data_IF_160997821026
#
_entry.id   IF_160997821026
#
_cell.length_a   1.000
_cell.length_b   1.000
_cell.length_c   1.000
_cell.angle_alpha   90.00
_cell.angle_beta   90.00
_cell.angle_gamma   90.00
#
_symmetry.space_group_name_H-M   'P 1'
#
loop_
_entity.id
_entity.type
_entity.pdbx_description
1 polymer ?
#
# COMPACT_ATOMS: atom_id res chain seq x y z
N UNK A 1 -1.51 -12.88 -1.64
CA UNK A 1 -1.37 -12.09 -2.23
C UNK A 1 0.34 -11.62 -2.26
N UNK A 2 0.81 -11.29 -1.35
CA UNK A 2 2.28 -10.41 -0.97
C UNK A 2 3.21 -11.80 -1.26
N UNK A 3 3.15 -12.83 -1.06
CA UNK A 3 4.38 -14.06 -0.49
C UNK A 3 4.22 -14.74 -2.40
N UNK A 4 3.20 -14.65 -2.93
CA UNK A 4 2.90 -15.49 -4.01
C UNK A 4 2.74 -14.47 -5.67
N UNK A 5 1.78 -13.47 -5.25
CA UNK A 5 1.31 -12.46 -6.61
C UNK A 5 2.19 -11.57 -6.94
N UNK A 6 2.76 -10.91 -5.52
CA UNK A 6 3.98 -9.55 -5.89
C UNK A 6 5.34 -10.14 -6.42
N UNK A 7 5.90 -11.41 -6.08
CA UNK A 7 7.12 -11.68 -6.62
C UNK A 7 6.58 -12.18 -8.00
N UNK A 8 5.94 -12.82 -8.48
CA UNK A 8 5.06 -13.09 -9.94
C UNK A 8 5.37 -11.74 -10.77
N UNK A 9 4.24 -10.78 -10.17
CA UNK A 9 3.84 -9.24 -11.04
C UNK A 9 5.02 -8.45 -11.13
N UNK A 10 6.30 -8.86 -10.23
CA UNK A 10 7.68 -8.03 -10.35
C UNK A 10 8.52 -8.84 -11.35
N UNK A 11 8.20 -10.35 -11.07
CA UNK A 11 9.00 -10.84 -12.50
C UNK A 11 8.60 -10.49 -13.87
N UNK A 12 7.42 -10.75 -13.98
CA UNK A 12 6.27 -9.84 -15.34
C UNK A 12 6.76 -8.85 -16.03
N UNK A 13 6.91 -7.35 -14.63
CA UNK A 13 7.03 -6.67 -15.33
C UNK A 13 8.41 -6.19 -15.46
N UNK A 14 9.73 -6.76 -14.89
CA UNK A 14 10.84 -6.75 -15.04
C UNK A 14 11.56 -7.66 -16.40
N UNK A 15 10.80 -8.40 -16.48
CA UNK A 15 11.10 -9.09 -17.82
C UNK A 15 10.23 -8.23 -19.09
N UNK A 16 9.00 -8.19 -19.29
CA UNK A 16 8.21 -7.71 -20.45
C UNK A 16 8.31 -6.32 -20.55
N UNK A 17 8.43 -5.37 -19.75
CA UNK A 17 8.97 -3.84 -19.42
C UNK A 17 10.09 -3.28 -19.32
N UNK A 18 10.65 -3.70 -18.20
CA UNK A 18 12.09 -2.97 -17.48
C UNK A 18 12.98 -3.35 -18.46
N UNK A 19 13.45 -4.60 -18.54
CA UNK A 19 14.28 -4.75 -19.45
C UNK A 19 14.63 -4.86 -20.67
N UNK A 20 13.49 -4.69 -21.36
CA UNK A 20 13.43 -4.15 -22.61
C UNK A 20 13.82 -2.26 -23.17
N UNK A 21 13.28 -1.90 -21.69
CA UNK A 21 13.52 -0.40 -21.72
C UNK A 21 14.96 0.37 -21.75
N UNK A 22 15.85 -0.45 -20.75
CA UNK A 22 16.71 0.10 -20.10
C UNK A 22 18.02 -0.83 -21.32
N UNK A 23 17.62 -1.50 -22.34
CA UNK A 23 18.07 -2.30 -23.49
C UNK A 23 19.53 -4.00 -22.76
N UNK A 24 18.76 -3.87 -21.69
CA UNK A 24 19.40 -5.58 -20.30
C UNK A 24 18.85 -6.48 -21.19
N UNK A 25 19.86 -7.38 -21.48
CA UNK A 25 19.13 -8.71 -22.18
C UNK A 25 19.51 -9.51 -20.72
N UNK A 26 18.58 -10.40 -19.84
CA UNK A 26 18.88 -11.44 -19.05
C UNK A 26 18.33 -12.74 -19.44
N UNK A 27 19.40 -13.54 -19.96
CA UNK A 27 19.21 -14.48 -20.84
C UNK A 27 17.47 -15.71 -20.46
N UNK A 28 17.97 -15.41 -18.75
CA UNK A 28 17.09 -16.62 -18.04
C UNK A 28 15.82 -15.64 -17.46
N UNK A 29 15.86 -14.30 -17.50
CA UNK A 29 15.35 -13.19 -16.74
C UNK A 29 15.63 -13.33 -15.50
N UNK A 30 14.34 -13.42 -14.20
CA UNK A 30 15.09 -13.11 -12.46
C UNK A 30 14.19 -14.61 -12.29
N UNK A 31 14.67 -14.98 -11.18
CA UNK A 31 13.93 -16.49 -10.78
C UNK A 31 12.71 -15.24 -9.39
N UNK A 32 11.71 -16.32 -8.86
CA UNK A 32 10.68 -15.77 -7.83
C UNK A 32 11.59 -15.53 -6.31
N UNK A 33 12.24 -16.35 -6.57
CA UNK A 33 12.62 -16.23 -5.26
C UNK A 33 13.67 -15.03 -5.34
N UNK A 34 14.83 -14.33 -6.10
CA UNK A 34 14.81 -12.84 -6.32
C UNK A 34 14.17 -12.24 -6.34
N UNK A 35 12.59 -11.80 -7.45
CA UNK A 35 11.81 -11.07 -7.01
C UNK A 35 11.50 -10.67 -5.45
N UNK A 36 11.18 -11.94 -4.67
CA UNK A 36 10.56 -11.75 -3.36
C UNK A 36 12.07 -11.10 -2.11
N UNK A 37 12.86 -11.52 -2.96
CA UNK A 37 13.58 -11.35 -2.17
C UNK A 37 14.04 -9.73 -2.00
N UNK A 38 13.74 -9.30 -3.24
CA UNK A 38 14.06 -8.05 -3.00
C UNK A 38 12.67 -6.81 -3.09
N UNK A 39 11.47 -8.01 -3.09
CA UNK A 39 10.42 -6.96 -2.61
C UNK A 39 10.42 -6.96 -1.01
N UNK A 40 11.08 -7.71 -0.35
CA UNK A 40 11.18 -8.12 1.57
C UNK A 40 12.51 -7.29 1.53
N UNK A 41 13.63 -6.48 0.95
CA UNK A 41 14.33 -5.05 1.07
C UNK A 41 13.82 -3.92 0.39
N UNK A 42 12.80 -3.95 -0.41
CA UNK A 42 12.20 -2.49 -0.19
C UNK A 42 11.00 -2.58 0.39
N UNK A 43 11.13 -3.49 1.68
CA UNK A 43 9.48 -3.21 2.58
C UNK A 43 8.45 -3.96 2.54
N UNK A 44 8.70 -4.37 1.39
CA UNK A 44 7.56 -5.12 0.73
C UNK A 44 7.07 -6.77 1.53
N UNK A 45 6.86 -6.74 2.72
CA UNK A 45 6.25 -7.74 3.61
C UNK A 45 4.84 -8.05 4.07
N UNK A 46 4.60 -9.21 4.39
CA UNK A 46 3.16 -9.65 4.72
C UNK A 46 3.39 -9.04 5.97
N UNK A 47 2.63 -8.25 6.46
CA UNK A 47 2.47 -7.15 7.89
C UNK A 47 1.46 -7.84 8.14
N UNK A 48 0.69 -8.96 9.25
CA UNK A 48 -0.64 -8.97 9.73
C UNK A 48 -0.78 -8.09 10.16
N UNK A 49 -2.10 -7.62 9.72
CA UNK A 49 -3.08 -6.59 10.05
C UNK A 49 -3.23 -6.52 11.59
N UNK A 50 -2.57 -5.86 12.58
CA UNK A 50 -3.05 -5.61 13.84
C UNK A 50 -4.26 -4.75 14.01
N UNK A 51 -5.07 -4.96 14.66
CA UNK A 51 -6.51 -4.50 14.20
C UNK A 51 -6.45 -2.45 15.11
N UNK A 52 -5.13 -2.16 15.06
CA UNK A 52 -4.87 -0.66 14.78
C UNK A 52 -4.67 -0.38 14.02
N UNK A 53 -4.93 -0.64 12.52
CA UNK A 53 -4.90 -0.02 11.65
C UNK A 53 -6.30 0.11 10.80
N UNK A 54 -6.84 1.06 10.53
CA UNK A 54 -8.44 1.37 10.19
C UNK A 54 -8.14 1.28 9.11
N UNK A 55 -8.62 0.98 7.77
CA UNK A 55 -8.65 1.06 6.51
C UNK A 55 -9.76 1.74 5.99
N UNK A 56 -10.88 1.88 6.39
CA UNK A 56 -11.96 2.56 6.31
C UNK A 56 -12.36 3.55 6.89
N UNK A 57 -12.94 4.86 5.98
CA UNK A 57 -13.19 5.85 6.72
C UNK A 57 -14.62 5.41 7.68
N UNK A 58 -14.03 4.91 8.74
CA UNK A 58 -15.09 4.60 10.31
C UNK A 58 -15.73 6.14 10.51
N UNK A 59 -15.96 6.82 9.73
CA UNK A 59 -16.62 7.72 9.94
C UNK A 59 -18.11 7.81 10.12
N UNK A 60 -18.50 7.17 11.08
CA UNK A 60 -20.34 6.84 10.76
C UNK A 60 -20.77 8.28 10.24
N UNK A 61 -22.06 8.24 9.30
CA UNK A 61 -22.36 9.85 9.06
C UNK A 61 -22.87 10.73 10.49
N UNK A 62 -23.07 10.19 10.96
CA UNK A 62 -23.69 11.15 12.51
C UNK A 62 -22.88 11.34 13.43
N UNK A 63 -21.66 10.57 13.82
CA UNK A 63 -20.43 11.04 13.80
C UNK A 63 -19.89 12.14 13.35
N UNK A 64 -20.27 12.41 11.43
CA UNK A 64 -19.34 13.43 10.78
C UNK A 64 -20.41 14.15 10.84
N UNK A 65 -21.95 14.10 11.37
CA UNK A 65 -22.60 15.49 11.25
C UNK A 65 -22.89 15.91 13.12
N UNK A 66 -22.52 15.42 13.07
CA UNK A 66 -22.27 15.68 14.78
C UNK A 66 -20.86 16.53 14.90
N UNK A 67 -19.68 16.28 14.59
CA UNK A 67 -18.38 16.64 14.38
C UNK A 67 -18.71 17.84 13.85
N UNK A 68 -19.12 17.99 12.84
CA UNK A 68 -19.05 19.20 11.87
C UNK A 68 -20.05 20.52 12.16
N UNK A 69 -21.35 20.20 12.72
CA UNK A 69 -22.40 20.67 12.88
C UNK A 69 -22.47 20.78 14.15
N UNK A 70 -21.97 20.52 15.59
CA UNK A 70 -22.49 20.56 16.64
C UNK A 70 -20.43 21.12 17.46
N UNK A 71 -19.93 20.16 17.22
CA UNK A 71 -18.67 20.15 18.07
C UNK A 71 -17.85 20.95 17.42
N UNK A 72 -17.55 21.35 16.08
CA UNK A 72 -16.49 22.14 15.53
C UNK A 72 -17.14 23.99 15.58
N UNK A 73 -18.17 24.31 15.78
CA UNK A 73 -18.95 25.76 15.67
C UNK A 73 -18.42 25.90 17.21
N UNK A 74 -18.84 24.88 18.35
CA UNK A 74 -18.82 25.10 20.08
C UNK A 74 -17.85 25.61 20.33
N UNK A 75 -16.40 24.67 19.53
CA UNK A 75 -15.17 25.12 20.04
C UNK A 75 -14.89 26.56 19.83
N UNK A 76 -15.21 26.91 18.21
CA UNK A 76 -14.76 28.07 17.92
C UNK A 76 -15.60 29.58 18.73
N UNK A 77 -16.32 29.21 19.64
CA UNK A 77 -17.09 29.69 20.28
C UNK A 77 -16.46 30.35 21.66
N UNK A 78 -15.79 28.76 22.13
CA UNK A 78 -15.10 28.76 23.66
C UNK A 78 -13.52 29.26 23.45
N UNK A 79 -12.96 29.40 21.69
CA UNK A 79 -12.03 30.56 21.56
C UNK A 79 -12.23 31.67 21.75
N UNK A 80 -13.46 32.84 21.42
CA UNK A 80 -13.31 34.03 21.86
C UNK A 80 -13.08 34.23 23.49
#
# INVERSE_FOLDING_TARGET
IVEKEMPRGLKKYMELELFPQIQLSVGRGISISTARRWLHREGFRYMQHKKALYYDGHDHPDVVDYRQNVFLPQMVEYRK
#
